data_IF_897238699525
#
_entry.id   IF_897238699525
#
_cell.length_a   1.000
_cell.length_b   1.000
_cell.length_c   1.000
_cell.angle_alpha   90.00
_cell.angle_beta   90.00
_cell.angle_gamma   90.00
#
_symmetry.space_group_name_H-M   'P 1'
#
loop_
_entity.id
_entity.type
_entity.pdbx_description
1 polymer ?
#
# COMPACT_ATOMS: atom_id res chain seq x y z
N UNK A 1 9.72 -6.89 -15.24
CA UNK A 1 8.48 -5.85 -14.93
C UNK A 1 9.18 -4.37 -15.08
N UNK A 2 8.35 -3.12 -14.51
CA UNK A 2 9.64 -1.98 -14.04
C UNK A 2 8.82 -2.21 -12.91
N UNK A 3 9.52 -2.71 -12.25
CA UNK A 3 10.32 -2.75 -10.67
C UNK A 3 10.30 -0.87 -10.51
N UNK A 4 9.60 -0.52 -8.93
CA UNK A 4 10.58 0.27 -8.63
C UNK A 4 11.70 -0.63 -8.05
N UNK A 5 13.28 -1.13 -8.44
CA UNK A 5 13.56 -1.77 -7.90
C UNK A 5 14.64 -1.29 -6.63
N UNK A 6 14.40 -0.99 -5.77
CA UNK A 6 15.24 -0.59 -4.54
C UNK A 6 16.77 -2.15 -4.18
N UNK A 7 17.89 -1.69 -4.79
CA UNK A 7 18.82 -2.48 -3.90
C UNK A 7 18.75 -2.61 -3.26
N UNK A 8 19.04 -4.08 -2.33
CA UNK A 8 19.10 -4.58 -0.86
C UNK A 8 21.10 -4.13 -0.85
N UNK A 9 21.27 -3.11 -0.11
CA UNK A 9 22.42 -2.86 0.00
C UNK A 9 22.26 -2.64 1.63
N UNK A 10 23.00 -4.06 2.38
CA UNK A 10 23.35 -3.88 3.90
C UNK A 10 24.56 -2.70 4.47
N UNK A 11 24.17 -1.65 3.51
CA UNK A 11 24.92 -0.14 4.31
C UNK A 11 24.04 0.04 5.14
N UNK A 12 24.60 0.25 6.96
CA UNK A 12 24.14 1.01 7.48
C UNK A 12 23.38 2.67 6.88
N UNK A 13 21.76 2.92 7.15
CA UNK A 13 21.82 4.00 7.20
C UNK A 13 21.81 4.71 7.95
N UNK A 14 22.49 6.42 7.14
CA UNK A 14 22.66 7.42 7.83
C UNK A 14 21.22 7.64 8.56
N UNK A 15 21.58 8.44 10.01
CA UNK A 15 20.29 9.33 10.99
C UNK A 15 19.57 9.98 9.77
N UNK A 16 17.78 10.02 9.78
CA UNK A 16 17.03 10.85 8.95
C UNK A 16 16.87 11.99 10.11
N UNK A 17 16.95 13.30 9.10
CA UNK A 17 16.78 14.75 9.81
C UNK A 17 15.26 15.01 9.77
N UNK A 18 14.75 15.08 10.92
CA UNK A 18 13.85 15.70 11.24
C UNK A 18 13.40 16.92 10.68
N UNK A 19 13.09 17.39 9.06
CA UNK A 19 12.38 18.64 8.87
C UNK A 19 11.16 18.94 8.12
N UNK A 20 9.82 18.66 8.77
CA UNK A 20 9.04 18.79 7.58
C UNK A 20 8.50 20.57 8.35
N UNK A 21 9.07 21.11 7.51
CA UNK A 21 8.80 23.15 7.39
C UNK A 21 7.57 23.24 6.05
N UNK A 22 6.45 22.79 6.33
CA UNK A 22 5.18 23.44 5.34
C UNK A 22 5.32 24.77 4.74
N UNK A 23 5.77 25.40 3.97
CA UNK A 23 6.20 26.16 3.45
C UNK A 23 4.58 26.76 2.83
N UNK A 24 3.70 27.82 3.83
CA UNK A 24 2.63 28.55 3.13
C UNK A 24 2.98 29.48 2.81
N UNK A 25 3.08 30.10 0.99
CA UNK A 25 3.57 31.47 1.00
C UNK A 25 2.60 31.61 -0.71
N UNK A 26 1.38 32.40 -0.50
CA UNK A 26 0.89 33.42 -1.53
C UNK A 26 0.51 34.82 -0.64
N UNK A 27 0.96 35.52 -0.86
CA UNK A 27 1.01 37.40 -0.85
C UNK A 27 -0.07 37.63 -2.17
N UNK A 28 -1.17 38.19 -2.37
CA UNK A 28 -0.92 39.43 -1.78
C UNK A 28 -2.80 40.16 -2.04
N UNK A 29 -3.25 41.07 -1.12
CA UNK A 29 -3.98 42.33 -2.36
C UNK A 29 -5.33 42.73 -2.01
N UNK A 30 -5.59 43.78 -1.99
CA UNK A 30 -6.24 44.85 -1.27
C UNK A 30 -8.05 45.25 -1.61
N UNK A 31 -8.78 45.51 -0.74
CA UNK A 31 -9.24 46.62 -0.70
C UNK A 31 -11.12 46.03 -0.99
N UNK A 32 -12.29 46.54 0.78
CA UNK A 32 -12.85 47.37 0.20
C UNK A 32 -14.32 46.92 0.95
N UNK A 33 -14.46 48.01 2.31
CA UNK A 33 -15.74 48.50 2.59
C UNK A 33 -16.51 47.78 3.84
N UNK A 34 -16.14 48.48 5.23
CA UNK A 34 -17.16 49.71 5.49
C UNK A 34 -18.77 49.24 5.98
N UNK A 35 -18.45 49.74 7.52
CA UNK A 35 -20.03 49.52 7.49
C UNK A 35 -20.24 48.28 8.39
N UNK A 36 -21.10 48.25 9.39
CA UNK A 36 -21.56 49.21 10.51
C UNK A 36 -22.01 48.70 11.80
N UNK A 37 -22.36 49.26 13.04
CA UNK A 37 -22.90 48.82 14.02
C UNK A 37 -23.35 47.74 14.98
N UNK A 38 -23.24 48.17 16.43
CA UNK A 38 -23.21 49.13 17.22
C UNK A 38 -23.16 48.14 18.65
N UNK A 39 -22.65 49.00 19.62
CA UNK A 39 -22.92 48.63 20.96
C UNK A 39 -23.21 47.55 21.52
N UNK A 40 -22.28 47.27 23.11
CA UNK A 40 -23.01 47.98 24.49
C UNK A 40 -21.99 47.50 25.45
N UNK A 41 -22.06 48.68 26.47
CA UNK A 41 -21.35 48.56 27.38
C UNK A 41 -21.67 47.85 28.58
N UNK A 42 -20.80 47.45 29.74
CA UNK A 42 -20.77 47.26 31.42
C UNK A 42 -21.49 45.87 31.32
N UNK A 43 -20.39 45.82 32.35
CA UNK A 43 -20.22 45.87 33.59
C UNK A 43 -18.84 45.24 34.32
N UNK A 44 -17.89 46.62 34.90
CA UNK A 44 -16.72 46.04 35.82
C UNK A 44 -17.00 45.73 37.08
N UNK A 45 -16.23 45.09 37.78
CA UNK A 45 -15.43 45.34 39.20
C UNK A 45 -16.60 44.83 40.33
N UNK A 46 -16.39 44.23 41.27
CA UNK A 46 -15.90 44.05 42.69
C UNK A 46 -15.48 42.37 43.51
N UNK A 47 -15.03 42.01 44.16
CA UNK A 47 -13.56 42.89 44.87
C UNK A 47 -12.87 41.30 45.53
N UNK A 48 -11.71 41.76 45.59
CA UNK A 48 -10.79 41.45 46.55
C UNK A 48 -10.67 40.63 47.46
N UNK A 49 -9.57 39.75 47.37
CA UNK A 49 -9.11 39.11 48.81
C UNK A 49 -8.33 37.85 48.91
N UNK A 50 -7.18 37.49 48.94
CA UNK A 50 -6.49 36.58 49.76
C UNK A 50 -5.25 36.48 48.81
N UNK A 51 -4.25 36.81 48.94
CA UNK A 51 -2.84 36.79 48.96
C UNK A 51 -1.99 36.17 50.52
N UNK A 52 -2.05 34.86 50.36
CA UNK A 52 -1.01 34.48 51.56
C UNK A 52 0.33 33.82 50.33
N UNK A 53 1.68 34.66 50.85
CA UNK A 53 2.80 34.03 50.67
C UNK A 53 2.87 32.41 50.99
N UNK A 54 3.28 31.65 50.07
CA UNK A 54 4.12 30.66 50.25
C UNK A 54 5.58 30.64 49.52
N UNK A 55 6.78 30.81 50.46
CA UNK A 55 7.83 30.64 49.98
C UNK A 55 8.27 29.69 49.27
N UNK A 56 8.63 29.65 48.35
CA UNK A 56 9.60 28.04 47.15
C UNK A 56 10.88 28.20 47.78
N UNK A 57 10.66 27.23 48.98
CA UNK A 57 12.48 26.96 48.84
C UNK A 57 12.76 25.23 47.96
N UNK A 58 13.58 26.15 47.64
CA UNK A 58 14.21 25.20 46.67
C UNK A 58 15.14 24.19 47.01
N UNK A 59 14.90 23.12 46.80
CA UNK A 59 14.70 21.87 47.43
C UNK A 59 16.23 21.40 46.70
N UNK A 60 16.92 20.67 47.06
CA UNK A 60 18.92 20.46 46.69
C UNK A 60 18.17 19.06 45.79
N UNK A 61 18.56 19.10 44.42
CA UNK A 61 18.05 18.08 43.74
C UNK A 61 18.40 16.67 44.14
N UNK A 62 17.43 15.69 44.46
CA UNK A 62 18.26 14.45 44.77
C UNK A 62 18.64 13.50 43.39
N UNK A 63 19.79 13.26 43.59
CA UNK A 63 20.66 12.72 42.30
C UNK A 63 19.50 11.80 41.55
N UNK A 64 19.84 11.72 40.28
CA UNK A 64 18.72 11.21 39.10
C UNK A 64 19.22 9.46 40.18
N UNK A 65 17.76 9.05 39.94
CA UNK A 65 17.29 7.95 40.26
C UNK A 65 18.15 7.19 39.64
N UNK A 66 18.78 6.27 39.72
CA UNK A 66 19.11 5.00 37.94
C UNK A 66 18.46 4.89 37.39
N UNK A 67 18.23 5.08 36.03
CA UNK A 67 17.17 4.73 35.19
C UNK A 67 16.99 3.25 35.16
N UNK A 68 15.77 3.04 35.60
CA UNK A 68 15.48 1.29 35.39
C UNK A 68 15.95 0.89 34.33
N UNK A 69 16.82 0.23 34.44
CA UNK A 69 17.61 -0.81 33.44
C UNK A 69 16.75 -2.02 32.63
N UNK A 70 16.36 -1.50 31.37
CA UNK A 70 15.33 -2.06 30.65
C UNK A 70 14.90 -3.46 31.19
N UNK A 71 13.74 -3.66 30.99
CA UNK A 71 12.84 -4.77 31.52
C UNK A 71 13.94 -5.93 30.89
N UNK A 72 14.42 -6.86 31.40
CA UNK A 72 15.39 -7.74 30.68
C UNK A 72 14.71 -8.24 29.20
N UNK A 73 15.36 -8.65 28.34
CA UNK A 73 15.27 -9.03 27.21
C UNK A 73 14.77 -10.39 27.62
N UNK A 74 13.72 -10.95 27.18
CA UNK A 74 13.11 -12.18 27.99
C UNK A 74 13.65 -13.10 26.87
N UNK A 75 14.81 -13.97 27.38
CA UNK A 75 15.66 -15.08 27.06
C UNK A 75 14.66 -16.11 26.71
N UNK A 76 14.41 -16.64 25.74
CA UNK A 76 14.29 -18.10 24.92
C UNK A 76 12.96 -18.23 23.81
N UNK A 77 12.72 -18.19 23.13
CA UNK A 77 12.56 -20.03 22.28
C UNK A 77 14.09 -19.79 21.95
N UNK A 78 15.73 -18.90 21.15
CA UNK A 78 16.08 -19.41 21.10
C UNK A 78 17.26 -20.60 21.51
N UNK A 79 16.80 -21.30 22.85
CA UNK A 79 17.48 -22.71 23.13
C UNK A 79 16.66 -23.98 23.12
N UNK A 80 16.03 -23.80 22.44
CA UNK A 80 14.94 -24.77 22.02
C UNK A 80 15.36 -25.61 20.58
N UNK A 81 14.83 -26.86 20.73
CA UNK A 81 15.29 -27.97 20.10
C UNK A 81 14.44 -27.30 18.76
N UNK A 82 15.50 -26.75 17.82
CA UNK A 82 14.36 -27.18 16.46
C UNK A 82 13.74 -28.09 15.70
N UNK A 83 12.54 -28.22 15.46
CA UNK A 83 11.77 -29.17 14.07
C UNK A 83 12.61 -29.75 13.32
N UNK A 84 12.25 -30.59 12.51
CA UNK A 84 12.98 -31.44 11.09
C UNK A 84 12.27 -30.00 9.80
N UNK A 85 13.50 -29.82 9.04
CA UNK A 85 12.67 -29.03 7.68
C UNK A 85 11.49 -29.75 7.49
N UNK A 86 10.60 -28.75 7.06
CA UNK A 86 9.42 -29.42 6.57
C UNK A 86 9.81 -28.53 4.67
N UNK A 87 8.70 -29.49 3.52
CA UNK A 87 8.83 -28.86 2.64
C UNK A 87 7.05 -28.93 2.29
N UNK A 88 7.12 -27.40 1.17
CA UNK A 88 5.24 -27.01 0.93
C UNK A 88 5.83 -26.78 -0.55
N UNK A 89 5.12 -27.38 -1.05
CA UNK A 89 4.99 -27.25 -2.89
C UNK A 89 6.09 -27.52 -3.46
N UNK A 90 6.69 -26.12 -3.96
CA UNK A 90 8.09 -26.21 -4.93
C UNK A 90 9.49 -25.53 -3.53
N UNK A 91 8.99 -25.70 -2.34
CA UNK A 91 9.75 -24.67 -1.32
C UNK A 91 10.55 -25.93 -0.57
N UNK A 92 11.85 -25.22 0.51
CA UNK A 92 12.38 -26.05 1.62
C UNK A 92 11.76 -25.22 2.43
N UNK A 93 11.34 -25.23 3.75
CA UNK A 93 10.89 -24.71 4.88
C UNK A 93 11.63 -24.95 5.95
N UNK A 94 13.21 -24.38 6.31
CA UNK A 94 14.17 -24.80 7.51
C UNK A 94 13.56 -23.99 8.91
N UNK A 95 13.45 -24.64 10.05
CA UNK A 95 13.10 -23.87 11.29
C UNK A 95 14.44 -23.07 11.66
N UNK A 96 14.17 -21.41 11.73
CA UNK A 96 15.85 -20.98 12.39
C UNK A 96 15.06 -20.30 13.56
N UNK A 97 16.28 -20.12 14.42
CA UNK A 97 15.77 -18.73 15.80
C UNK A 97 15.78 -17.56 15.30
N UNK A 98 15.11 -16.59 16.44
CA UNK A 98 15.19 -15.78 16.42
C UNK A 98 15.97 -14.49 15.78
N UNK A 99 17.04 -15.32 17.10
CA UNK A 99 18.37 -14.82 16.54
C UNK A 99 19.02 -14.60 15.04
N UNK A 100 18.46 -15.62 14.53
CA UNK A 100 18.96 -15.74 12.67
C UNK A 100 18.54 -14.90 12.02
N UNK A 101 17.32 -14.13 12.53
CA UNK A 101 16.34 -13.18 11.79
C UNK A 101 17.42 -12.06 11.45
N UNK A 102 17.71 -11.42 10.62
CA UNK A 102 18.83 -9.80 10.21
C UNK A 102 17.33 -9.33 10.76
N UNK A 103 17.88 -7.94 11.70
CA UNK A 103 16.66 -6.38 12.06
C UNK A 103 15.83 -7.08 13.48
N UNK A 104 15.95 -8.29 13.40
CA UNK A 104 14.68 -8.48 14.44
C UNK A 104 14.91 -7.65 15.78
N UNK A 105 13.87 -7.39 16.72
CA UNK A 105 14.07 -6.35 17.79
C UNK A 105 13.93 -5.30 17.13
N UNK A 106 14.73 -4.74 16.16
CA UNK A 106 14.72 -3.70 15.45
C UNK A 106 13.53 -2.73 14.85
N UNK A 107 12.74 -3.46 14.42
CA UNK A 107 11.71 -3.43 13.74
C UNK A 107 10.43 -2.82 14.59
N UNK A 108 9.60 -1.53 14.28
CA UNK A 108 8.65 -1.39 15.11
C UNK A 108 7.27 -1.94 14.79
N UNK A 109 7.22 -2.99 15.86
CA UNK A 109 6.54 -4.17 16.08
C UNK A 109 4.76 -3.81 16.12
N UNK A 110 4.56 -2.10 16.74
CA UNK A 110 3.59 -2.03 16.51
C UNK A 110 2.77 -1.41 15.67
N UNK A 111 3.21 -0.96 14.13
CA UNK A 111 2.87 -1.09 12.82
C UNK A 111 2.46 -2.13 12.70
N UNK A 112 3.35 -2.95 12.60
CA UNK A 112 2.80 -4.41 12.36
C UNK A 112 1.79 -4.99 13.06
N UNK A 113 1.27 -4.82 13.86
CA UNK A 113 0.08 -5.25 14.74
C UNK A 113 -1.22 -4.65 14.43
N UNK A 114 -1.08 -3.61 13.89
CA UNK A 114 -2.50 -3.02 13.33
C UNK A 114 -2.77 -3.80 11.84
N UNK A 115 -1.59 -4.31 10.92
CA UNK A 115 -1.98 -5.11 10.05
C UNK A 115 -2.65 -6.44 10.65
N UNK A 116 -1.27 -7.13 11.69
CA UNK A 116 -2.09 -8.48 11.97
C UNK A 116 -3.77 -8.36 12.48
N UNK A 117 -3.97 -7.21 13.34
CA UNK A 117 -5.72 -7.01 14.25
C UNK A 117 -6.37 -6.96 12.80
N UNK A 118 -6.20 -6.35 11.68
CA UNK A 118 -6.93 -6.00 10.61
C UNK A 118 -6.65 -7.77 9.57
N UNK A 119 -5.71 -8.75 9.26
CA UNK A 119 -5.84 -9.25 9.08
C UNK A 119 -6.74 -10.58 10.06
N UNK A 120 -6.95 -10.31 11.27
CA UNK A 120 -7.44 -10.89 11.46
C UNK A 120 -9.25 -10.89 11.53
N UNK A 121 -10.02 -9.99 10.78
CA UNK A 121 -10.89 -9.59 10.54
C UNK A 121 -11.43 -11.19 9.41
N UNK A 122 -10.34 -11.70 8.64
CA UNK A 122 -10.78 -12.49 8.06
C UNK A 122 -9.74 -13.95 8.34
N UNK A 123 -9.38 -14.21 9.36
CA UNK A 123 -8.64 -15.67 9.46
C UNK A 123 -8.61 -16.28 8.75
N UNK A 124 -7.12 -17.03 8.46
CA UNK A 124 -6.78 -18.23 7.77
C UNK A 124 -7.15 -19.21 8.75
N UNK A 125 -7.86 -20.28 8.10
CA UNK A 125 -7.90 -21.88 8.83
C UNK A 125 -7.26 -21.79 9.72
N UNK A 126 -7.22 -22.13 10.98
CA UNK A 126 -6.47 -22.45 12.19
C UNK A 126 -5.95 -21.36 13.22
N UNK A 127 -6.20 -19.98 12.54
CA UNK A 127 -5.74 -19.02 12.43
C UNK A 127 -6.62 -18.57 14.30
N UNK A 128 -7.71 -18.99 14.29
CA UNK A 128 -8.73 -18.16 15.22
C UNK A 128 -8.49 -17.91 16.96
N UNK A 129 -7.41 -18.83 17.41
CA UNK A 129 -7.26 -18.67 18.72
C UNK A 129 -5.70 -17.49 18.75
N UNK A 130 -4.86 -18.05 17.83
CA UNK A 130 -3.78 -16.37 17.48
C UNK A 130 -4.68 -15.25 17.16
N UNK A 131 -5.56 -14.90 16.65
CA UNK A 131 -6.42 -13.73 16.05
C UNK A 131 -7.41 -13.48 17.15
N UNK A 132 -7.44 -13.59 18.23
CA UNK A 132 -8.27 -13.48 19.87
C UNK A 132 -7.04 -13.30 20.48
N UNK A 133 -5.78 -13.84 20.85
CA UNK A 133 -4.89 -13.46 21.43
C UNK A 133 -4.15 -11.69 20.95
N UNK A 134 -3.94 -11.66 19.67
CA UNK A 134 -3.76 -10.42 18.76
C UNK A 134 -4.83 -9.44 19.14
N UNK A 135 -5.49 -9.34 18.77
CA UNK A 135 -6.58 -8.38 19.37
C UNK A 135 -6.56 -7.94 21.05
N UNK A 136 -6.59 -8.92 21.83
CA UNK A 136 -6.18 -8.53 23.54
C UNK A 136 -4.98 -8.21 23.67
N UNK A 137 -4.05 -8.42 23.24
CA UNK A 137 -2.76 -7.56 23.14
C UNK A 137 -2.12 -6.31 22.45
N UNK A 138 -3.44 -5.76 21.71
CA UNK A 138 -3.87 -4.27 21.05
C UNK A 138 -2.99 -3.14 21.22
N UNK A 139 -3.14 -3.10 22.70
CA UNK A 139 -2.32 -1.97 24.11
C UNK A 139 -1.26 -2.09 24.56
N UNK A 140 -1.02 -3.69 24.25
CA UNK A 140 0.20 -4.54 25.01
C UNK A 140 1.15 -3.66 24.73
N UNK A 141 2.60 -3.31 25.73
CA UNK A 141 3.76 -2.68 25.32
C UNK A 141 4.59 -3.79 23.86
N UNK A 142 5.86 -2.82 23.28
CA UNK A 142 5.91 -3.20 22.14
C UNK A 142 6.79 -4.53 22.90
N UNK A 143 7.43 -4.65 23.96
CA UNK A 143 8.19 -5.73 24.50
C UNK A 143 7.44 -7.13 24.97
N UNK A 144 6.00 -6.78 25.02
CA UNK A 144 4.68 -7.77 25.66
C UNK A 144 4.37 -8.54 24.27
N UNK A 145 4.33 -7.60 23.39
CA UNK A 145 4.11 -8.15 21.73
C UNK A 145 5.07 -8.83 21.42
N UNK A 146 5.91 -7.83 21.48
CA UNK A 146 7.29 -9.32 21.07
C UNK A 146 7.73 -10.63 21.61
N UNK A 147 7.46 -10.17 23.01
CA UNK A 147 7.91 -11.82 23.62
C UNK A 147 6.20 -12.35 23.22
N UNK A 148 5.48 -11.90 22.86
CA UNK A 148 3.86 -12.94 22.62
C UNK A 148 4.33 -13.23 21.21
N UNK A 149 4.73 -12.66 20.03
CA UNK A 149 5.63 -13.36 18.84
C UNK A 149 6.41 -14.46 18.78
N UNK A 150 7.22 -14.49 19.75
CA UNK A 150 9.00 -15.39 19.98
C UNK A 150 7.98 -16.82 20.49
N UNK A 151 7.11 -16.40 21.43
CA UNK A 151 6.32 -17.62 22.19
C UNK A 151 5.03 -18.26 20.86
N UNK A 152 4.86 -17.58 20.44
CA UNK A 152 3.83 -18.42 19.43
C UNK A 152 3.88 -18.66 17.96
N UNK A 153 5.23 -18.28 17.58
CA UNK A 153 5.25 -18.50 16.06
C UNK A 153 7.17 -19.23 16.06
N UNK A 154 7.33 -19.95 15.26
CA UNK A 154 8.62 -20.69 14.96
C UNK A 154 8.96 -19.95 13.43
N UNK A 155 10.15 -19.14 13.80
CA UNK A 155 10.55 -18.33 12.01
C UNK A 155 10.58 -19.68 11.02
N UNK A 156 11.04 -19.53 9.73
CA UNK A 156 11.32 -20.57 8.96
C UNK A 156 12.03 -19.54 8.07
N UNK A 157 12.99 -20.41 7.26
CA UNK A 157 14.16 -19.84 6.10
C UNK A 157 13.43 -20.70 4.98
N UNK A 158 12.93 -20.18 4.44
CA UNK A 158 12.42 -20.54 2.92
C UNK A 158 13.52 -20.42 1.77
N UNK A 159 13.97 -21.73 1.44
CA UNK A 159 14.55 -22.03 0.62
C UNK A 159 14.17 -22.70 -0.72
N UNK A 160 14.62 -23.26 -2.28
CA UNK A 160 14.53 -23.93 -3.16
C UNK A 160 14.73 -25.04 -2.47
N UNK A 161 13.48 -26.19 -3.39
CA UNK A 161 13.65 -27.64 -2.93
C UNK A 161 15.03 -28.52 -2.85
N UNK A 162 15.89 -28.20 -3.66
CA UNK A 162 17.22 -28.78 -3.11
C UNK A 162 18.04 -28.13 -2.15
N UNK A 163 17.56 -26.52 -1.53
CA UNK A 163 18.18 -26.15 -0.04
C UNK A 163 18.99 -24.62 -0.85
N UNK A 164 18.98 -24.35 -2.27
CA UNK A 164 19.47 -22.80 -2.37
C UNK A 164 19.05 -22.14 -2.34
N UNK A 165 19.62 -21.00 -2.05
CA UNK A 165 19.41 -19.59 -1.59
C UNK A 165 19.46 -18.76 -3.06
N UNK A 166 18.39 -18.66 -3.83
CA UNK A 166 18.65 -17.63 -5.09
C UNK A 166 18.47 -16.35 -4.42
N UNK A 167 18.70 -15.40 -5.16
CA UNK A 167 18.81 -13.80 -4.80
C UNK A 167 17.29 -13.76 -4.80
N UNK A 168 16.30 -13.75 -3.78
CA UNK A 168 14.75 -13.54 -3.90
C UNK A 168 14.73 -12.22 -4.28
N UNK A 169 13.49 -11.68 -5.16
CA UNK A 169 13.42 -10.32 -5.55
C UNK A 169 11.86 -9.90 -5.42
N UNK A 170 12.71 -8.84 -4.58
CA UNK A 170 11.57 -8.15 -3.44
C UNK A 170 11.30 -6.91 -4.19
N UNK A 171 9.78 -6.37 -4.44
CA UNK A 171 9.09 -5.34 -5.46
C UNK A 171 7.89 -4.45 -4.27
N UNK A 172 7.92 -3.66 -5.04
CA UNK A 172 7.36 -2.23 -4.53
C UNK A 172 5.57 -1.97 -5.19
N UNK A 173 4.48 -2.36 -5.34
CA UNK A 173 3.89 -1.79 -5.36
C UNK A 173 2.56 -0.70 -4.24
N UNK A 174 1.54 -0.05 -5.26
CA UNK A 174 0.87 0.78 -4.46
C UNK A 174 -0.42 1.03 -4.65
N UNK A 175 -1.28 2.09 -4.36
CA UNK A 175 -2.61 2.43 -4.78
C UNK A 175 -2.32 3.45 -5.48
N UNK A 176 -2.69 3.61 -6.67
CA UNK A 176 -2.11 5.07 -7.58
C UNK A 176 -3.62 6.15 -7.96
N UNK A 177 -3.55 7.44 -7.55
CA UNK A 177 -4.76 8.14 -7.79
C UNK A 177 -4.81 8.52 -8.81
N UNK A 178 -5.78 8.83 -10.03
CA UNK A 178 -5.51 8.87 -11.18
C UNK A 178 -6.99 10.28 -11.40
N UNK A 179 -6.76 11.33 -12.45
CA UNK A 179 -8.43 11.24 -12.96
C UNK A 179 -9.08 10.48 -13.65
N UNK A 180 -10.40 10.52 -13.86
CA UNK A 180 -11.09 10.06 -14.60
C UNK A 180 -12.35 10.37 -15.14
N UNK A 181 -12.89 10.14 -16.44
CA UNK A 181 -14.45 10.67 -16.56
C UNK A 181 -15.35 9.46 -16.19
N UNK A 182 -16.81 9.61 -16.29
CA UNK A 182 -17.61 8.40 -15.86
C UNK A 182 -17.74 8.27 -17.56
N UNK A 183 -17.93 8.87 -18.49
CA UNK A 183 -18.02 9.15 -19.87
C UNK A 183 -17.20 9.75 -20.62
N UNK A 184 -16.70 8.84 -22.25
CA UNK A 184 -15.83 9.03 -22.80
C UNK A 184 -15.68 10.55 -23.58
N UNK A 185 -14.89 11.45 -23.54
CA UNK A 185 -14.36 12.76 -23.43
C UNK A 185 -13.57 12.83 -24.62
N UNK A 186 -13.15 13.63 -25.53
CA UNK A 186 -11.91 14.48 -25.79
C UNK A 186 -10.54 13.91 -25.31
N UNK A 187 -10.54 14.19 -24.09
CA UNK A 187 -9.51 14.01 -22.75
C UNK A 187 -9.41 12.33 -22.66
N UNK A 188 -10.73 12.00 -22.19
CA UNK A 188 -10.39 10.39 -21.62
C UNK A 188 -11.23 9.38 -22.50
N UNK A 189 -10.45 9.01 -23.56
CA UNK A 189 -10.71 7.89 -24.23
C UNK A 189 -10.46 6.75 -23.94
N UNK A 190 -9.71 5.79 -22.53
CA UNK A 190 -8.90 5.30 -22.89
C UNK A 190 -10.12 4.23 -21.66
N UNK A 191 -10.91 3.07 -21.77
CA UNK A 191 -11.86 2.71 -20.98
C UNK A 191 -10.96 1.53 -19.69
N UNK A 192 -11.93 1.64 -18.91
CA UNK A 192 -11.41 1.15 -17.81
C UNK A 192 -12.55 -0.18 -17.79
N UNK A 193 -12.48 -1.07 -17.52
CA UNK A 193 -13.80 -2.47 -17.86
C UNK A 193 -14.09 -2.82 -16.80
N UNK A 194 -15.37 -3.38 -16.28
CA UNK A 194 -15.69 -4.44 -15.70
C UNK A 194 -15.38 -5.52 -16.15
N UNK A 195 -15.83 -6.77 -15.30
CA UNK A 195 -15.74 -7.95 -16.13
C UNK A 195 -16.88 -8.62 -17.09
N UNK A 196 -16.42 -8.73 -18.42
CA UNK A 196 -17.35 -9.19 -19.14
C UNK A 196 -17.76 -10.20 -19.52
N UNK A 197 -19.56 -10.25 -20.07
CA UNK A 197 -19.93 -12.02 -19.89
C UNK A 197 -19.33 -12.74 -20.01
N UNK A 198 -19.72 -14.47 -19.58
CA UNK A 198 -18.28 -15.21 -19.87
C UNK A 198 -17.08 -15.39 -19.19
N UNK A 199 -16.57 -14.30 -18.89
CA UNK A 199 -15.38 -14.68 -18.63
C UNK A 199 -15.36 -15.73 -17.01
N UNK A 200 -14.08 -16.50 -17.65
CA UNK A 200 -14.32 -17.59 -16.76
C UNK A 200 -12.43 -17.93 -15.84
N UNK A 201 -12.66 -18.36 -14.71
CA UNK A 201 -11.35 -18.22 -14.28
C UNK A 201 -10.13 -19.11 -14.70
N UNK A 202 -10.71 -20.23 -15.65
CA UNK A 202 -10.28 -21.27 -15.64
C UNK A 202 -9.48 -21.48 -17.26
N UNK A 203 -10.12 -20.61 -17.54
CA UNK A 203 -10.04 -20.20 -19.22
C UNK A 203 -9.16 -19.06 -19.66
N UNK A 204 -8.57 -18.77 -20.24
CA UNK A 204 -8.04 -17.91 -21.63
C UNK A 204 -9.10 -16.62 -21.88
N UNK A 205 -9.43 -15.82 -21.60
CA UNK A 205 -10.25 -14.58 -22.65
C UNK A 205 -9.44 -14.43 -24.00
N UNK A 206 -10.07 -13.27 -24.24
CA UNK A 206 -9.04 -12.74 -25.28
C UNK A 206 -7.97 -11.67 -24.80
N UNK A 207 -6.95 -12.02 -25.40
CA UNK A 207 -5.19 -11.29 -25.23
C UNK A 207 -6.18 -10.05 -24.78
N UNK A 208 -5.46 -9.02 -24.63
CA UNK A 208 -5.19 -7.07 -24.72
C UNK A 208 -5.45 -7.03 -26.57
N UNK A 209 -4.42 -7.42 -27.33
CA UNK A 209 -4.41 -7.24 -28.71
C UNK A 209 -6.15 -7.59 -29.63
N UNK A 210 -6.73 -8.46 -28.78
CA UNK A 210 -7.75 -9.02 -29.37
C UNK A 210 -8.61 -8.19 -28.84
N UNK A 211 -8.70 -7.65 -27.43
CA UNK A 211 -9.73 -6.47 -27.07
C UNK A 211 -9.39 -5.71 -27.61
N UNK A 212 -8.52 -5.31 -28.69
CA UNK A 212 -8.58 -3.78 -28.97
C UNK A 212 -9.01 -4.01 -30.09
N UNK A 213 -8.35 -5.02 -31.21
CA UNK A 213 -9.09 -5.66 -32.49
C UNK A 213 -9.77 -6.56 -33.29
N UNK A 214 -10.22 -7.18 -32.41
CA UNK A 214 -11.50 -8.19 -32.52
C UNK A 214 -12.87 -7.45 -32.56
N UNK A 215 -13.96 -7.37 -33.46
CA UNK A 215 -15.00 -6.62 -33.38
C UNK A 215 -15.84 -7.91 -32.07
N UNK A 216 -15.76 -9.03 -32.09
CA UNK A 216 -16.23 -10.07 -31.05
C UNK A 216 -15.91 -9.80 -29.70
N UNK A 217 -14.57 -9.14 -29.58
CA UNK A 217 -13.90 -8.93 -27.99
C UNK A 217 -14.80 -7.65 -27.73
N UNK A 218 -14.90 -6.59 -28.63
CA UNK A 218 -15.24 -5.60 -28.08
C UNK A 218 -16.94 -5.25 -28.09
N UNK A 219 -17.62 -6.13 -29.05
CA UNK A 219 -18.55 -6.19 -28.91
C UNK A 219 -19.01 -6.96 -27.27
N UNK A 220 -18.61 -7.70 -26.71
CA UNK A 220 -18.31 -8.19 -25.33
C UNK A 220 -18.14 -7.45 -24.13
N UNK A 221 -17.53 -6.01 -24.58
CA UNK A 221 -16.96 -4.86 -23.38
C UNK A 221 -17.95 -3.68 -23.39
N UNK A 222 -18.89 -3.93 -24.97
CA UNK A 222 -19.82 -2.60 -25.41
C UNK A 222 -20.30 -2.58 -23.65
N UNK A 223 -20.67 -1.43 -23.40
CA UNK A 223 -21.31 -0.84 -21.90
C UNK A 223 -20.77 -1.58 -21.08
N UNK A 224 -19.39 -2.34 -20.79
CA UNK A 224 -18.66 -2.24 -19.58
C UNK A 224 -17.79 -1.32 -19.12
N UNK A 225 -17.64 -0.53 -19.40
CA UNK A 225 -16.95 0.76 -19.09
C UNK A 225 -17.29 0.83 -17.96
N UNK A 226 -16.41 1.08 -16.47
CA UNK A 226 -17.11 1.66 -15.44
C UNK A 226 -16.16 3.22 -15.68
N UNK A 227 -15.47 3.79 -16.10
CA UNK A 227 -14.43 5.00 -15.91
C UNK A 227 -13.69 5.28 -17.59
N UNK A 228 -13.29 6.18 -17.38
CA UNK A 228 -12.75 6.85 -18.96
C UNK A 228 -11.06 7.55 -18.34
N UNK A 229 -10.17 6.56 -18.77
CA UNK A 229 -8.64 7.69 -18.27
C UNK A 229 -8.23 8.19 -19.36
N UNK A 230 -7.33 9.75 -19.37
CA UNK A 230 -6.89 10.35 -20.38
C UNK A 230 -5.55 9.28 -20.91
N UNK A 231 -5.02 8.37 -20.54
CA UNK A 231 -3.57 7.94 -20.95
C UNK A 231 -4.19 6.21 -20.67
N UNK A 232 -3.61 5.68 -22.23
CA UNK A 232 -3.24 4.35 -21.68
C UNK A 232 -2.14 3.43 -21.23
N UNK A 233 -1.01 4.29 -20.83
CA UNK A 233 -0.19 3.92 -20.26
C UNK A 233 -0.44 3.59 -18.57
N UNK A 234 -1.45 4.51 -18.03
CA UNK A 234 -2.19 5.13 -17.16
C UNK A 234 -2.98 3.73 -16.86
N UNK A 235 -3.86 3.43 -17.39
CA UNK A 235 -5.17 2.15 -17.39
C UNK A 235 -4.05 1.04 -16.96
N UNK A 236 -2.63 0.73 -18.06
CA UNK A 236 -2.12 -0.01 -18.11
C UNK A 236 -0.98 -0.34 -16.62
N UNK A 237 -0.85 0.67 -15.87
CA UNK A 237 -0.38 0.92 -14.82
C UNK A 237 -1.38 0.42 -13.35
N UNK A 238 -2.65 0.95 -13.91
CA UNK A 238 -3.65 0.75 -12.87
C UNK A 238 -4.25 -0.82 -12.49
N UNK A 239 -3.87 -1.62 -13.94
CA UNK A 239 -4.20 -3.06 -14.10
C UNK A 239 -3.03 -4.01 -13.52
N UNK A 240 -1.19 -3.49 -13.26
CA UNK A 240 -0.62 -3.97 -13.19
C UNK A 240 -0.40 -3.78 -11.37
N UNK A 241 -0.71 -2.76 -11.08
CA UNK A 241 -1.23 -2.52 -9.65
C UNK A 241 -2.36 -3.46 -8.90
N UNK A 242 -3.04 -3.67 -9.55
CA UNK A 242 -4.60 -4.42 -9.57
C UNK A 242 -5.30 -3.29 -8.61
N UNK A 243 -5.38 -2.37 -8.08
CA UNK A 243 -6.67 -1.19 -7.86
C UNK A 243 -5.64 -0.21 -7.77
N UNK A 244 -6.75 0.82 -7.19
CA UNK A 244 -6.53 2.51 -7.43
C UNK A 244 -7.61 3.25 -7.33
N UNK A 245 -7.33 4.55 -6.75
CA UNK A 245 -8.59 5.31 -6.70
C UNK A 245 -8.31 6.41 -7.57
N UNK A 246 -9.96 6.36 -8.35
CA UNK A 246 -10.03 7.60 -9.38
C UNK A 246 -10.95 9.01 -8.76
N UNK A 247 -10.09 10.05 -9.57
CA UNK A 247 -10.68 11.84 -9.12
C UNK A 247 -12.08 11.34 -10.23
N UNK A 248 -13.33 11.01 -10.20
CA UNK A 248 -14.13 10.91 -10.92
C UNK A 248 -14.97 11.91 -11.47
N UNK A 249 -15.46 12.57 -12.84
CA UNK A 249 -15.82 13.19 -13.20
C UNK A 249 -17.28 12.55 -13.46
N UNK A 250 -18.62 12.74 -12.45
CA UNK A 250 -19.86 12.19 -12.67
C UNK A 250 -20.75 12.72 -14.32
N UNK A 251 -21.63 12.69 -14.89
CA UNK A 251 -21.93 12.73 -16.04
C UNK A 251 -22.56 13.87 -15.37
N UNK A 252 -23.14 14.46 -14.34
CA UNK A 252 -23.53 15.78 -13.77
C UNK A 252 -22.15 16.70 -13.38
N UNK A 253 -21.08 16.79 -13.74
CA UNK A 253 -19.68 17.14 -13.74
C UNK A 253 -19.29 17.04 -11.99
N UNK A 254 -20.11 16.49 -11.66
CA UNK A 254 -19.87 16.62 -10.07
C UNK A 254 -18.52 15.30 -9.85
N UNK A 255 -17.09 15.95 -9.09
CA UNK A 255 -15.81 15.25 -8.71
C UNK A 255 -16.75 13.78 -7.64
N UNK A 256 -16.27 12.61 -8.20
CA UNK A 256 -15.88 12.63 -5.87
C UNK A 256 -14.90 11.14 -6.52
N UNK A 257 -14.29 10.86 -5.20
CA UNK A 257 -13.36 9.85 -5.55
C UNK A 257 -13.64 8.30 -5.24
N UNK A 258 -13.59 7.47 -5.60
CA UNK A 258 -13.95 5.87 -6.12
C UNK A 258 -12.69 5.05 -5.61
N UNK A 259 -13.05 4.00 -5.64
CA UNK A 259 -11.74 3.15 -5.67
C UNK A 259 -12.32 1.95 -6.52
N UNK A 260 -11.16 1.78 -7.72
CA UNK A 260 -11.01 0.71 -8.80
C UNK A 260 -10.41 -0.66 -7.88
N UNK A 261 -11.33 -1.55 -7.54
CA UNK A 261 -10.58 -3.06 -6.91
C UNK A 261 -10.67 -3.98 -8.44
N UNK A 262 -9.83 -5.11 -8.02
CA UNK A 262 -9.89 -6.36 -8.59
C UNK A 262 -10.74 -7.08 -8.79
N UNK A 263 -11.80 -7.18 -9.76
CA UNK A 263 -12.33 -8.21 -10.42
C UNK A 263 -12.25 -9.27 -10.61
N UNK A 264 -11.03 -8.97 -11.53
CA UNK A 264 -10.62 -10.52 -12.67
C UNK A 264 -9.67 -10.03 -13.30
N UNK A 265 -9.21 -11.39 -14.39
CA UNK A 265 -8.25 -10.61 -15.29
C UNK A 265 -8.63 -12.02 -16.60
N UNK A 266 -8.26 -11.71 -17.88
CA UNK A 266 -8.30 -12.50 -19.40
C UNK A 266 -7.86 -13.64 -19.09
N UNK A 267 -7.15 -14.19 -17.43
CA UNK A 267 -6.33 -15.76 -17.91
C UNK A 267 -4.89 -15.97 -18.65
N UNK A 268 -4.26 -14.76 -18.99
CA UNK A 268 -3.09 -14.66 -19.75
C UNK A 268 -1.84 -14.13 -19.02
N UNK A 269 -0.78 -15.03 -19.34
CA UNK A 269 0.40 -14.60 -18.37
C UNK A 269 0.60 -12.99 -18.19
N UNK A 270 1.21 -12.33 -17.32
CA UNK A 270 1.95 -11.00 -18.11
C UNK A 270 2.87 -10.83 -18.17
N UNK A 271 3.46 -10.11 -19.10
CA UNK A 271 4.54 -9.92 -19.57
C UNK A 271 4.39 -8.23 -19.75
N UNK A 272 6.09 -8.44 -19.45
CA UNK A 272 6.57 -7.03 -19.08
C UNK A 272 7.19 -6.04 -20.47
N UNK A 273 5.81 -4.77 -20.52
CA UNK A 273 6.23 -3.61 -21.23
C UNK A 273 7.93 -2.94 -21.53
N UNK A 274 7.57 -2.97 -19.92
CA UNK A 274 9.92 -1.94 -19.87
C UNK A 274 10.46 -3.49 -20.37
N UNK A 275 10.56 -4.49 -20.19
CA UNK A 275 11.19 -5.64 -21.03
C UNK A 275 11.62 -5.67 -21.87
N UNK A 276 10.38 -5.81 -22.88
CA UNK A 276 10.36 -5.18 -24.04
C UNK A 276 11.07 -4.48 -24.62
N UNK A 277 10.99 -3.29 -24.09
CA UNK A 277 11.35 -1.84 -24.66
C UNK A 277 13.34 -2.38 -24.46
N UNK A 278 13.48 -2.50 -23.29
CA UNK A 278 14.85 -2.45 -23.21
C UNK A 278 15.63 -3.98 -23.92
N UNK A 279 14.97 -4.76 -24.59
CA UNK A 279 15.36 -5.83 -25.31
C UNK A 279 15.30 -5.43 -26.67
N UNK A 280 14.75 -4.12 -26.99
CA UNK A 280 15.04 -3.65 -28.30
C UNK A 280 15.89 -2.51 -27.94
N UNK A 281 16.54 -1.94 -26.90
CA UNK A 281 17.24 -1.03 -26.90
C UNK A 281 16.54 0.40 -26.67
N UNK A 282 15.33 0.23 -26.57
CA UNK A 282 14.42 1.71 -27.03
C UNK A 282 14.46 2.51 -25.84
N UNK A 283 14.79 1.76 -24.62
CA UNK A 283 14.96 2.78 -23.22
C UNK A 283 16.23 1.74 -22.40
N UNK A 284 16.79 2.86 -21.75
CA UNK A 284 17.92 2.65 -20.92
C UNK A 284 17.47 1.92 -19.46
N UNK A 285 16.22 2.13 -18.68
CA UNK A 285 15.87 2.05 -17.84
C UNK A 285 14.09 1.64 -17.77
N UNK A 286 13.80 0.65 -17.13
CA UNK A 286 12.42 0.00 -17.30
C UNK A 286 11.40 1.09 -15.94
N UNK A 287 11.53 2.41 -15.88
CA UNK A 287 10.85 3.20 -15.39
C UNK A 287 9.65 3.64 -16.20
N UNK A 288 8.27 4.37 -15.38
CA UNK A 288 7.24 4.59 -16.06
C UNK A 288 7.40 5.81 -17.10
N UNK A 289 8.60 6.51 -16.09
CA UNK A 289 8.54 8.11 -17.04
C UNK A 289 9.52 7.76 -18.30
N UNK A 290 10.51 7.13 -18.30
CA UNK A 290 11.21 6.38 -19.39
C UNK A 290 9.72 5.95 -20.69
N UNK A 291 9.08 4.84 -19.97
CA UNK A 291 8.18 4.26 -21.32
C UNK A 291 7.01 5.22 -21.71
N UNK A 292 6.88 6.55 -21.14
CA UNK A 292 5.76 7.41 -21.24
C UNK A 292 6.40 8.29 -21.89
N UNK A 293 7.87 8.65 -21.75
CA UNK A 293 8.31 9.81 -22.69
C UNK A 293 8.98 9.11 -24.48
N UNK A 294 8.98 7.40 -24.19
CA UNK A 294 8.97 6.92 -25.50
C UNK A 294 7.98 6.65 -26.36
N UNK A 295 6.61 6.44 -25.44
CA UNK A 295 5.70 6.64 -26.32
C UNK A 295 5.20 7.74 -26.59
N UNK A 296 5.15 8.71 -26.60
CA UNK A 296 5.08 9.98 -26.64
C UNK A 296 6.12 10.68 -28.05
N UNK A 297 7.10 9.72 -27.92
CA UNK A 297 7.67 9.75 -29.09
C UNK A 297 7.42 8.86 -30.38
N UNK A 298 6.79 8.14 -30.02
CA UNK A 298 6.65 6.80 -31.29
C UNK A 298 4.79 6.59 -30.73
N UNK A 299 3.91 7.16 -31.30
CA UNK A 299 2.12 7.28 -31.10
C UNK A 299 2.11 6.01 -32.02
N UNK A 300 2.42 5.54 -32.86
CA UNK A 300 2.04 4.67 -33.87
C UNK A 300 2.79 3.58 -33.15
N UNK A 301 3.68 3.03 -32.31
CA UNK A 301 4.35 2.23 -31.95
C UNK A 301 3.51 1.53 -30.44
N UNK A 302 2.76 2.15 -29.96
CA UNK A 302 2.22 2.45 -28.71
C UNK A 302 1.75 1.24 -28.15
N UNK A 303 0.78 0.98 -29.23
CA UNK A 303 -0.43 -0.58 -29.26
C UNK A 303 0.38 -1.71 -29.37
N UNK A 304 1.80 -1.92 -29.90
CA UNK A 304 2.36 -2.62 -30.19
C UNK A 304 3.20 -2.78 -29.03
N UNK A 305 3.77 -1.97 -28.11
CA UNK A 305 3.92 -1.82 -26.75
C UNK A 305 3.45 -2.41 -25.72
N UNK A 306 2.10 -1.74 -25.87
CA UNK A 306 0.94 -2.08 -24.49
C UNK A 306 0.59 -3.69 -24.98
N UNK A 307 0.30 -4.06 -26.86
CA UNK A 307 0.05 -5.66 -26.88
C UNK A 307 1.17 -6.74 -26.05
N UNK A 308 2.36 -6.62 -26.44
CA UNK A 308 3.71 -7.06 -25.63
C UNK A 308 2.98 -7.75 -24.67
N UNK A 309 2.17 -6.98 -23.45
CA UNK A 309 1.54 -7.55 -22.39
C UNK A 309 0.16 -7.93 -22.65
N UNK A 310 -0.29 -9.48 -22.62
CA UNK A 310 -1.84 -10.24 -23.44
C UNK A 310 -2.39 -10.10 -22.28
N UNK A 311 -1.80 -9.77 -20.76
CA UNK A 311 -2.76 -9.82 -19.77
C UNK A 311 -3.75 -8.59 -19.34
N UNK A 312 -5.16 -8.59 -19.70
CA UNK A 312 -5.79 -7.53 -18.98
C UNK A 312 -6.35 -7.71 -17.78
N UNK A 313 -6.66 -6.94 -16.79
CA UNK A 313 -7.36 -7.02 -15.57
C UNK A 313 -8.45 -6.20 -16.14
N UNK A 314 -9.58 -6.50 -15.26
CA UNK A 314 -11.18 -6.08 -14.94
C UNK A 314 -11.10 -5.63 -13.42
N UNK A 315 -11.86 -4.61 -13.39
CA UNK A 315 -12.18 -3.56 -12.15
C UNK A 315 -13.75 -3.83 -11.84
N UNK A 316 -14.01 -3.40 -10.06
CA UNK A 316 -15.12 -3.05 -9.86
C UNK A 316 -15.09 -1.95 -8.93
N UNK A 317 -16.08 -1.19 -9.56
CA UNK A 317 -15.99 0.09 -8.73
C UNK A 317 -16.26 -0.05 -6.85
N UNK A 318 -15.74 0.89 -5.88
CA UNK A 318 -16.05 0.50 -4.57
C UNK A 318 -16.64 2.32 -4.09
N UNK A 319 -17.70 2.17 -3.61
CA UNK A 319 -17.85 3.42 -3.02
C UNK A 319 -16.56 3.77 -1.77
N UNK A 320 -16.09 4.79 -1.69
CA UNK A 320 -15.20 5.51 -1.34
C UNK A 320 -15.67 6.37 -0.30
N UNK A 321 -15.87 6.14 1.29
CA UNK A 321 -16.89 7.21 2.03
C UNK A 321 -15.11 7.75 2.44
N UNK A 322 -15.49 8.64 3.59
CA UNK A 322 -14.00 9.30 4.24
C UNK A 322 -13.15 8.65 4.91
N UNK A 323 -13.90 7.37 5.74
CA UNK A 323 -13.79 6.78 6.64
C UNK A 323 -12.62 5.39 6.28
N UNK A 324 -13.19 4.62 4.94
CA UNK A 324 -12.96 3.75 3.58
C UNK A 324 -11.23 4.54 3.03
N UNK A 325 -11.51 5.69 2.60
CA UNK A 325 -10.52 6.32 2.39
C UNK A 325 -9.52 6.23 2.93
N UNK A 326 -9.49 6.42 4.22
CA UNK A 326 -8.26 5.93 5.55
C UNK A 326 -7.23 4.51 5.34
N UNK A 327 -8.09 3.73 4.42
CA UNK A 327 -7.33 2.25 4.26
C UNK A 327 -6.85 2.28 3.35
N UNK A 328 -5.64 0.84 3.37
CA UNK A 328 -5.69 0.66 2.07
C UNK A 328 -6.94 -0.21 0.90
N UNK A 329 -6.25 -0.71 -0.15
CA UNK A 329 -7.39 -1.56 -0.95
C UNK A 329 -7.34 -3.14 -0.42
N UNK A 330 -8.38 -3.82 -0.50
CA UNK A 330 -8.23 -5.15 -0.60
C UNK A 330 -7.50 -5.83 -0.48
N UNK A 331 -6.58 -6.67 -0.51
CA UNK A 331 -5.92 -8.00 -0.57
C UNK A 331 -6.61 -9.07 -1.07
N UNK A 332 -5.89 -10.11 -1.70
CA UNK A 332 -6.71 -10.93 -1.58
C UNK A 332 -7.13 -12.15 -0.47
N UNK A 333 -6.78 -11.83 0.84
CA UNK A 333 -7.57 -11.54 1.97
C UNK A 333 -8.74 -11.53 2.03
N UNK A 334 -9.12 -10.61 1.34
CA UNK A 334 -10.39 -9.40 1.47
C UNK A 334 -10.08 -9.08 2.53
N UNK A 335 -9.25 -8.38 3.20
CA UNK A 335 -8.76 -7.46 4.54
C UNK A 335 -8.44 -6.28 4.00
N UNK A 336 -8.60 -4.89 4.30
CA UNK A 336 -7.40 -3.85 3.75
C UNK A 336 -5.94 -4.04 4.02
N UNK A 337 -5.42 -3.79 3.05
CA UNK A 337 -3.68 -3.82 2.47
C UNK A 337 -3.61 -2.27 3.85
N UNK A 338 -2.65 -2.76 4.93
CA UNK A 338 -1.93 -1.83 5.26
C UNK A 338 -0.33 -1.52 4.78
N UNK A 339 0.10 0.11 4.92
CA UNK A 339 0.79 0.28 3.93
C UNK A 339 2.26 0.06 4.39
N UNK A 340 2.98 -0.74 4.23
CA UNK A 340 4.57 -1.04 4.31
C UNK A 340 4.67 -2.21 5.42
N UNK A 341 3.05 -2.45 5.53
CA UNK A 341 3.41 -3.61 6.56
C UNK A 341 2.30 -5.02 5.70
N UNK A 342 1.89 -5.02 4.27
CA UNK A 342 1.49 -5.83 3.57
C UNK A 342 1.89 -6.31 2.54
N UNK A 343 2.29 -7.61 2.10
CA UNK A 343 3.31 -8.15 0.97
C UNK A 343 2.20 -9.19 0.55
N UNK A 344 2.03 -9.16 -0.71
CA UNK A 344 1.54 -10.33 -1.62
C UNK A 344 2.61 -11.60 -2.06
N UNK A 345 2.47 -12.27 -2.06
CA UNK A 345 3.18 -13.61 -2.00
C UNK A 345 2.55 -14.58 -3.48
N UNK A 346 3.36 -15.47 -3.68
CA UNK A 346 3.03 -16.75 -4.51
C UNK A 346 2.00 -17.37 -3.67
N UNK A 347 1.05 -17.79 -3.84
CA UNK A 347 0.35 -18.30 -2.39
C UNK A 347 0.34 -20.07 -2.84
N UNK A 348 1.36 -20.75 -3.72
CA UNK A 348 1.54 -22.27 -3.82
C UNK A 348 2.79 -22.63 -2.87
#
# INVERSE_FOLDING_TARGET
MVHHTMNTSNTSAPSASSNNKVMGLIQDGPGHRAGRWMARLGLGALIVGSIVSCSVGVRPDAPPAPVPTSPGVVTAPDDSTLPAPIQRAKSRWTPVRWSELPGWGQDSLHEVWNAWVRGCERPAPGQATPCREVRQLAIATPAEQQAWVMRRFLPYRVTEIDGSEPPGLLTGYYEPIMNASRVRTEQHRTPLYGPPPGLRPDQPWYSRQDIDTLPAAQAALQGRAIAWLADPIDALILQIQGSGRLNLVENNGQMRQVRVAYAAHNGHPYQSVGRWLLDQRAIREASWDAIKAWAAQNPRRLNEMLWSNPRTVFFREEALSDLDSRFGPRGAQGVPLTPGRSIAVDPQ
#
